data_IF_804358371778
#
_entry.id   IF_804358371778
#
_cell.length_a   1.000
_cell.length_b   1.000
_cell.length_c   1.000
_cell.angle_alpha   90.00
_cell.angle_beta   90.00
_cell.angle_gamma   90.00
#
_symmetry.space_group_name_H-M   'P 1'
#
loop_
_entity.id
_entity.type
_entity.pdbx_description
1 polymer ?
#
# COMPACT_ATOMS: atom_id res chain seq x y z
N UNK A 1 -32.46 -13.73 -60.78
CA UNK A 1 -31.04 -13.43 -59.93
C UNK A 1 -31.64 -13.18 -58.98
N UNK A 2 -32.02 -14.17 -57.64
CA UNK A 2 -31.72 -13.05 -56.46
C UNK A 2 -30.82 -13.11 -55.67
N UNK A 3 -30.12 -12.29 -54.91
CA UNK A 3 -30.20 -12.35 -53.05
C UNK A 3 -28.56 -12.11 -53.47
N UNK A 4 -27.92 -12.17 -53.93
CA UNK A 4 -25.98 -11.70 -53.76
C UNK A 4 -25.95 -10.87 -52.75
N UNK A 5 -26.47 -9.61 -52.38
CA UNK A 5 -26.45 -8.36 -51.45
C UNK A 5 -26.91 -8.58 -50.20
N UNK A 6 -27.84 -9.64 -49.77
CA UNK A 6 -28.30 -9.39 -48.69
C UNK A 6 -27.42 -10.70 -47.86
N UNK A 7 -26.56 -11.17 -48.10
CA UNK A 7 -25.67 -11.94 -47.13
C UNK A 7 -24.37 -11.22 -47.02
N UNK A 8 -23.81 -10.32 -47.61
CA UNK A 8 -22.42 -9.52 -47.78
C UNK A 8 -23.12 -8.87 -46.66
N UNK A 9 -24.54 -8.02 -46.48
CA UNK A 9 -24.72 -6.76 -45.51
C UNK A 9 -24.42 -7.36 -43.76
N UNK A 10 -25.09 -8.86 -43.73
CA UNK A 10 -25.30 -9.28 -42.73
C UNK A 10 -23.68 -9.84 -42.08
N UNK A 11 -22.79 -10.43 -43.23
CA UNK A 11 -21.60 -10.76 -42.26
C UNK A 11 -20.83 -9.32 -42.28
N UNK A 12 -21.02 -8.27 -42.97
CA UNK A 12 -19.86 -7.25 -42.74
C UNK A 12 -20.83 -6.80 -41.01
N UNK A 13 -22.01 -6.52 -41.10
CA UNK A 13 -22.43 -5.85 -39.59
C UNK A 13 -22.23 -6.95 -38.30
N UNK A 14 -21.96 -8.61 -38.52
CA UNK A 14 -21.03 -9.01 -37.76
C UNK A 14 -19.61 -9.09 -37.60
N UNK A 15 -19.27 -8.78 -38.39
CA UNK A 15 -17.87 -8.17 -38.16
C UNK A 15 -17.47 -7.15 -38.35
N UNK A 16 -18.68 -6.11 -37.92
CA UNK A 16 -18.55 -4.77 -37.12
C UNK A 16 -19.12 -5.12 -35.94
N UNK A 17 -19.71 -5.57 -35.22
CA UNK A 17 -20.00 -6.09 -33.60
C UNK A 17 -18.99 -6.55 -33.40
N UNK A 18 -18.53 -7.81 -33.82
CA UNK A 18 -17.51 -8.21 -33.14
C UNK A 18 -15.75 -7.60 -33.17
N UNK A 19 -15.74 -6.71 -33.60
CA UNK A 19 -14.90 -6.18 -33.99
C UNK A 19 -14.82 -4.70 -32.89
N UNK A 20 -15.75 -4.33 -32.90
CA UNK A 20 -15.88 -3.06 -32.25
C UNK A 20 -16.44 -3.21 -30.63
N UNK A 21 -16.88 -4.78 -30.42
CA UNK A 21 -16.49 -5.10 -28.71
C UNK A 21 -15.32 -5.60 -28.52
N UNK A 22 -14.74 -6.25 -29.31
CA UNK A 22 -12.90 -6.19 -29.04
C UNK A 22 -12.48 -4.89 -28.76
N UNK A 23 -12.69 -4.28 -29.64
CA UNK A 23 -11.76 -2.93 -29.35
C UNK A 23 -12.71 -1.83 -27.89
N UNK A 24 -14.03 -2.09 -27.86
CA UNK A 24 -14.36 -1.65 -26.11
C UNK A 24 -14.03 -2.11 -25.35
N UNK A 25 -14.14 -3.66 -25.17
CA UNK A 25 -13.06 -4.79 -24.28
C UNK A 25 -11.81 -3.98 -24.02
N UNK A 26 -11.30 -4.10 -24.91
CA UNK A 26 -9.45 -3.59 -24.78
C UNK A 26 -9.35 -1.93 -24.74
N UNK A 27 -10.20 -1.06 -24.91
CA UNK A 27 -10.33 0.48 -24.57
C UNK A 27 -10.56 0.18 -22.97
N UNK A 28 -11.62 -0.32 -22.65
CA UNK A 28 -12.12 -0.38 -21.05
C UNK A 28 -10.66 -0.55 -20.91
N UNK A 29 -10.01 -1.86 -20.78
CA UNK A 29 -9.01 -2.51 -19.94
C UNK A 29 -7.60 -1.25 -20.37
N UNK A 30 -7.49 -0.57 -21.11
CA UNK A 30 -6.90 -0.07 -21.28
C UNK A 30 -6.57 1.76 -20.34
N UNK A 31 -6.31 1.53 -19.30
CA UNK A 31 -6.21 3.00 -18.56
C UNK A 31 -7.60 3.76 -17.47
N UNK A 32 -7.86 2.81 -16.81
CA UNK A 32 -9.00 3.31 -15.55
C UNK A 32 -7.77 4.23 -14.47
N UNK A 33 -7.60 4.99 -15.30
CA UNK A 33 -7.18 6.81 -14.89
C UNK A 33 -7.80 7.15 -13.70
N UNK A 34 -9.13 6.83 -12.85
CA UNK A 34 -9.47 7.07 -11.82
C UNK A 34 -10.31 5.72 -11.18
N UNK A 35 -10.63 5.86 -10.15
CA UNK A 35 -10.81 5.08 -8.92
C UNK A 35 -12.08 4.25 -9.11
N UNK A 36 -12.82 4.93 -9.94
CA UNK A 36 -14.18 4.40 -10.17
C UNK A 36 -14.48 3.40 -11.38
N UNK A 37 -13.50 3.59 -11.93
CA UNK A 37 -13.17 2.89 -13.72
C UNK A 37 -12.78 1.02 -12.79
N UNK A 38 -11.02 1.74 -11.97
CA UNK A 38 -10.67 0.65 -11.29
C UNK A 38 -11.81 -0.57 -10.57
N UNK A 39 -12.63 0.33 -9.92
CA UNK A 39 -13.75 -0.99 -9.25
C UNK A 39 -14.90 -1.47 -9.39
N UNK A 40 -14.97 -0.92 -10.73
CA UNK A 40 -15.35 -1.69 -12.05
C UNK A 40 -14.74 -2.95 -12.50
N UNK A 41 -13.95 -2.56 -13.05
CA UNK A 41 -12.95 -3.83 -13.74
C UNK A 41 -12.44 -4.86 -12.70
N UNK A 42 -12.24 -4.49 -10.97
CA UNK A 42 -11.91 -5.08 -10.45
C UNK A 42 -13.64 -6.21 -10.12
N UNK A 43 -14.90 -5.84 -10.12
CA UNK A 43 -15.99 -6.39 -9.82
C UNK A 43 -16.11 -7.54 -11.26
N UNK A 44 -15.32 -7.01 -12.26
CA UNK A 44 -15.71 -8.36 -13.55
C UNK A 44 -14.69 -9.40 -13.62
N UNK A 45 -13.53 -9.34 -13.69
CA UNK A 45 -12.54 -10.77 -13.28
C UNK A 45 -12.62 -11.24 -12.01
N UNK A 46 -12.59 -12.41 -11.70
CA UNK A 46 -12.46 -13.22 -10.30
C UNK A 46 -11.05 -13.06 -10.29
N UNK A 47 -10.17 -12.93 -8.80
CA UNK A 47 -8.88 -13.39 -8.48
C UNK A 47 -8.17 -14.39 -8.86
N UNK A 48 -8.91 -15.57 -9.60
CA UNK A 48 -8.35 -16.42 -9.40
C UNK A 48 -7.84 -16.87 -11.48
N UNK A 49 -8.44 -15.65 -11.84
CA UNK A 49 -7.71 -15.35 -13.19
C UNK A 49 -7.13 -14.82 -13.86
N UNK A 50 -5.92 -15.53 -14.53
CA UNK A 50 -5.00 -14.25 -15.24
C UNK A 50 -5.20 -12.81 -15.73
N UNK A 51 -6.64 -12.57 -16.39
CA UNK A 51 -7.02 -11.47 -16.65
C UNK A 51 -7.02 -10.55 -15.11
N UNK A 52 -7.09 -10.68 -14.19
CA UNK A 52 -7.49 -10.24 -13.11
C UNK A 52 -6.28 -9.80 -12.76
N UNK A 53 -5.10 -10.25 -12.82
CA UNK A 53 -3.57 -10.03 -12.45
C UNK A 53 -2.88 -9.43 -13.54
N UNK A 54 -3.19 -9.23 -14.93
CA UNK A 54 -2.89 -8.57 -15.91
C UNK A 54 -3.46 -7.01 -15.67
N UNK A 55 -5.02 -7.30 -15.49
CA UNK A 55 -5.56 -5.71 -15.06
C UNK A 55 -4.58 -4.94 -13.99
N UNK A 56 -4.19 -5.84 -12.95
CA UNK A 56 -4.02 -5.21 -11.45
C UNK A 56 -2.14 -4.69 -11.92
N UNK A 57 -1.24 -5.51 -12.76
CA UNK A 57 -0.41 -5.04 -13.37
C UNK A 57 -0.54 -3.72 -14.06
N UNK A 58 -1.33 -3.96 -15.24
CA UNK A 58 -1.33 -2.52 -16.08
C UNK A 58 -1.81 -1.23 -15.82
N UNK A 59 -2.78 -1.54 -13.89
CA UNK A 59 -2.15 -0.33 -12.94
C UNK A 59 -1.11 0.45 -12.89
N UNK A 60 0.02 0.48 -13.01
CA UNK A 60 1.03 0.42 -12.85
C UNK A 60 2.52 0.97 -13.93
N UNK A 61 2.92 1.88 -13.27
CA UNK A 61 4.05 2.65 -14.68
C UNK A 61 4.95 2.24 -14.89
N UNK A 62 5.14 0.58 -14.75
CA UNK A 62 6.60 0.05 -14.79
C UNK A 62 6.33 -0.27 -16.39
N UNK A 63 7.52 -0.21 -17.22
CA UNK A 63 8.10 0.04 -18.28
C UNK A 63 7.72 -1.94 -18.94
N UNK A 64 7.02 -1.97 -19.41
CA UNK A 64 6.77 -2.96 -19.77
C UNK A 64 8.16 -4.46 -20.71
N UNK A 65 9.21 -3.57 -20.58
CA UNK A 65 10.41 -4.67 -21.00
C UNK A 65 10.66 -4.58 -19.49
N UNK A 66 10.35 -4.27 -18.25
CA UNK A 66 10.71 -4.43 -17.02
C UNK A 66 9.92 -5.48 -16.09
N UNK A 67 10.60 -6.39 -15.46
CA UNK A 67 9.94 -7.13 -14.51
C UNK A 67 10.17 -6.48 -12.77
N UNK A 68 9.13 -6.54 -11.94
CA UNK A 68 9.63 -5.55 -10.50
C UNK A 68 9.16 -6.85 -9.83
N UNK A 69 10.86 -7.47 -9.22
CA UNK A 69 11.23 -8.32 -8.49
C UNK A 69 11.05 -8.24 -6.77
N UNK A 70 11.28 -6.70 -6.54
CA UNK A 70 11.29 -6.04 -5.03
C UNK A 70 9.85 -5.23 -4.94
N UNK A 71 9.22 -5.20 -4.59
CA UNK A 71 8.03 -4.69 -4.38
C UNK A 71 8.21 -3.89 -2.77
N UNK A 72 8.61 -4.73 -2.08
CA UNK A 72 9.20 -4.46 -0.66
C UNK A 72 10.02 -3.21 -0.26
N UNK A 73 11.16 -3.09 -1.16
CA UNK A 73 11.83 -2.00 -1.07
C UNK A 73 11.00 -0.64 -1.82
N UNK A 74 10.68 -0.82 -3.04
CA UNK A 74 9.40 0.68 -3.45
C UNK A 74 8.46 -0.12 -4.85
N UNK A 75 7.27 -0.22 -4.02
CA UNK A 75 6.43 -0.43 -4.86
C UNK A 75 5.88 1.17 -5.93
N UNK A 76 6.09 1.21 -7.10
CA UNK A 76 5.37 2.53 -7.75
C UNK A 76 3.78 2.56 -7.11
N UNK A 77 3.36 3.85 -7.25
CA UNK A 77 1.64 4.10 -6.98
C UNK A 77 0.97 3.51 -8.31
N UNK A 78 -0.17 2.88 -8.15
CA UNK A 78 -1.29 2.31 -8.60
C UNK A 78 -1.55 3.96 -9.66
N UNK A 79 -1.79 4.14 -11.12
CA UNK A 79 -2.40 5.07 -12.01
C UNK A 79 -3.25 5.93 -11.39
N UNK A 80 -4.41 5.50 -10.87
CA UNK A 80 -5.49 6.52 -9.85
C UNK A 80 -4.80 6.94 -8.45
N UNK A 81 -3.91 6.24 -7.79
CA UNK A 81 -3.37 7.04 -7.09
C UNK A 81 -2.45 8.36 -7.62
N UNK A 82 -1.51 7.76 -8.07
CA UNK A 82 -0.53 8.65 -8.90
C UNK A 82 -1.18 10.16 -9.73
N UNK A 83 -2.42 10.17 -10.44
CA UNK A 83 -2.88 10.87 -10.91
C UNK A 83 -3.79 12.27 -9.66
N UNK A 84 -4.48 11.49 -8.65
CA UNK A 84 -5.17 12.19 -8.03
C UNK A 84 -4.59 12.60 -6.39
N UNK A 85 -3.04 12.34 -6.64
CA UNK A 85 -2.03 13.28 -5.91
C UNK A 85 -1.20 14.18 -6.77
N UNK A 86 -1.18 14.37 -7.87
CA UNK A 86 -1.20 15.36 -8.84
C UNK A 86 -2.02 16.28 -9.25
N UNK A 87 -3.14 16.02 -8.89
CA UNK A 87 -4.72 16.94 -9.25
C UNK A 87 -4.42 17.65 -8.02
N UNK A 88 -4.42 17.08 -6.67
CA UNK A 88 -4.32 17.56 -5.36
C UNK A 88 -2.91 18.73 -5.26
N UNK A 89 -2.03 18.39 -6.23
CA UNK A 89 -0.89 19.33 -6.06
C UNK A 89 -1.18 20.32 -7.22
N UNK A 90 -1.72 19.92 -7.70
CA UNK A 90 -1.90 21.19 -9.19
C UNK A 90 -2.74 22.27 -8.74
N UNK A 91 -3.75 21.54 -7.62
CA UNK A 91 -5.01 22.74 -7.22
C UNK A 91 -4.29 23.35 -5.75
N UNK A 92 -3.78 22.91 -5.09
CA UNK A 92 -3.12 23.77 -4.09
C UNK A 92 -2.24 24.72 -4.39
N UNK A 93 -1.05 24.61 -5.93
CA UNK A 93 -0.25 25.37 -6.42
C UNK A 93 -1.95 26.60 -7.29
N UNK A 94 -2.73 26.19 -7.80
CA UNK A 94 -3.60 26.98 -7.97
C UNK A 94 -4.70 28.08 -7.12
N UNK A 95 -4.40 27.24 -5.70
CA UNK A 95 -5.38 28.53 -5.13
C UNK A 95 -4.53 28.16 -3.14
N UNK A 96 -4.12 28.75 -2.89
CA UNK A 96 -3.58 28.92 -1.34
C UNK A 96 -4.01 28.88 -0.49
N UNK A 97 -5.50 29.70 -0.44
CA UNK A 97 -5.53 30.22 0.61
C UNK A 97 -6.35 29.34 1.89
N UNK A 98 -6.68 29.89 2.74
CA UNK A 98 -7.37 28.92 4.03
C UNK A 98 -8.62 27.97 3.65
N UNK A 99 -9.20 29.01 2.92
CA UNK A 99 -10.31 28.44 2.37
C UNK A 99 -10.27 27.35 1.78
N UNK A 100 -9.60 27.15 1.02
CA UNK A 100 -9.17 25.85 -0.15
C UNK A 100 -8.66 24.66 0.27
N UNK A 101 -7.59 24.97 1.51
CA UNK A 101 -7.23 24.37 2.46
C UNK A 101 -8.05 23.70 3.44
N UNK A 102 -8.67 24.08 4.07
CA UNK A 102 -9.86 23.13 4.83
C UNK A 102 -10.33 22.24 3.90
N UNK A 103 -10.57 22.14 2.89
CA UNK A 103 -11.18 20.77 2.28
C UNK A 103 -10.67 19.38 2.39
N UNK A 104 -9.14 19.73 2.53
CA UNK A 104 -7.94 18.68 3.36
C UNK A 104 -8.45 17.77 4.52
N UNK A 105 -9.10 18.87 5.46
CA UNK A 105 -9.49 18.57 6.55
C UNK A 105 -10.33 16.93 6.88
N UNK A 106 -11.21 17.33 6.33
CA UNK A 106 -12.88 16.71 5.44
C UNK A 106 -11.98 15.10 4.92
N UNK A 107 -11.16 15.72 3.86
CA UNK A 107 -10.16 14.27 3.11
C UNK A 107 -9.68 13.57 4.44
N UNK A 108 -8.83 14.10 5.07
CA UNK A 108 -7.81 13.16 6.04
C UNK A 108 -8.91 12.73 7.29
N UNK A 109 -10.19 13.26 7.28
CA UNK A 109 -10.91 12.27 8.40
C UNK A 109 -11.39 10.97 7.52
N UNK A 110 -12.25 11.30 6.27
CA UNK A 110 -12.36 10.11 5.33
C UNK A 110 -11.29 9.24 5.26
N UNK A 111 -10.18 9.36 5.18
CA UNK A 111 -9.07 8.69 4.93
C UNK A 111 -8.52 7.65 6.03
N UNK A 112 -9.10 8.56 7.21
CA UNK A 112 -8.68 7.73 8.67
C UNK A 112 -9.94 6.71 8.96
N UNK A 113 -10.97 7.32 8.61
CA UNK A 113 -12.11 6.34 8.43
C UNK A 113 -11.73 5.23 7.44
N UNK A 114 -11.34 4.85 6.58
CA UNK A 114 -10.85 3.71 5.68
C UNK A 114 -10.08 3.23 6.11
N UNK A 115 -8.76 3.52 6.84
CA UNK A 115 -7.64 2.87 7.35
C UNK A 115 -8.49 2.35 8.55
N UNK A 116 -8.39 2.93 9.33
CA UNK A 116 -9.78 1.93 10.20
C UNK A 116 -10.38 0.99 10.42
N UNK A 117 -11.06 1.00 9.16
CA UNK A 117 -12.26 0.03 8.47
C UNK A 117 -11.13 -1.45 8.49
N UNK A 118 -10.38 -1.01 7.53
CA UNK A 118 -9.66 -1.29 6.63
C UNK A 118 -8.69 -2.55 7.80
N UNK A 119 -8.27 -1.71 8.59
CA UNK A 119 -7.73 -2.13 10.17
C UNK A 119 -7.92 -3.20 11.08
N UNK A 120 -8.95 -2.66 10.79
CA UNK A 120 -10.32 -3.46 12.15
C UNK A 120 -9.96 -2.86 13.28
N UNK A 121 -9.53 -1.45 13.50
CA UNK A 121 -9.28 -0.34 14.91
C UNK A 121 -10.25 0.39 14.68
N UNK A 122 -10.18 1.44 15.77
CA UNK A 122 -11.11 3.17 16.25
C UNK A 122 -10.60 3.88 15.45
N UNK A 123 -11.24 4.63 14.69
CA UNK A 123 -10.41 5.73 14.23
C UNK A 123 -9.94 6.88 15.15
N UNK A 124 -9.53 7.28 16.57
CA UNK A 124 -9.05 7.60 17.48
C UNK A 124 -7.46 6.86 17.35
N UNK A 125 -7.32 5.60 16.85
CA UNK A 125 -6.01 4.49 16.94
C UNK A 125 -5.38 4.98 15.77
N UNK A 126 -5.57 5.90 14.86
CA UNK A 126 -4.80 5.74 13.32
C UNK A 126 -3.95 7.19 13.63
N UNK A 127 -2.80 7.11 13.39
CA UNK A 127 -2.18 8.20 13.30
C UNK A 127 -1.45 8.05 11.82
N UNK A 128 -1.82 9.12 10.74
CA UNK A 128 -0.70 9.27 9.49
C UNK A 128 0.38 9.98 9.65
N UNK A 129 1.54 9.17 8.99
CA UNK A 129 2.68 9.70 9.09
C UNK A 129 3.24 9.50 7.42
N UNK A 130 4.43 10.30 7.42
CA UNK A 130 5.08 10.16 6.12
C UNK A 130 5.74 8.96 5.65
N UNK A 131 6.04 8.64 6.51
CA UNK A 131 6.84 6.99 5.87
C UNK A 131 7.04 6.40 7.36
N UNK A 132 7.17 4.97 7.48
CA UNK A 132 7.36 3.98 8.40
C UNK A 132 8.64 4.47 9.65
N UNK A 133 9.82 4.99 8.87
CA UNK A 133 10.79 5.36 9.38
C UNK A 133 10.83 6.86 10.57
N UNK A 134 10.03 7.48 9.89
CA UNK A 134 9.11 8.52 10.82
C UNK A 134 8.13 8.22 11.93
N UNK A 135 6.89 7.42 11.63
CA UNK A 135 6.73 6.63 12.66
C UNK A 135 7.31 6.06 13.74
N UNK A 136 8.04 5.52 13.48
CA UNK A 136 9.00 4.60 14.57
C UNK A 136 9.68 5.33 14.88
N UNK A 137 10.42 6.87 14.95
CA UNK A 137 11.31 7.25 15.10
C UNK A 137 10.21 8.49 16.14
N UNK A 138 8.71 8.48 15.55
CA UNK A 138 7.78 9.69 16.87
C UNK A 138 7.49 8.46 18.06
N UNK A 139 7.43 7.09 17.83
CA UNK A 139 6.65 6.21 18.52
C UNK A 139 8.57 6.44 20.07
N UNK A 140 9.30 5.99 19.36
CA UNK A 140 10.68 5.76 20.47
C UNK A 140 10.88 7.35 20.88
N UNK A 141 10.79 8.26 20.62
CA UNK A 141 11.02 9.74 21.20
C UNK A 141 9.76 10.10 21.94
N UNK A 142 8.64 9.44 21.53
CA UNK A 142 7.36 10.00 22.45
C UNK A 142 7.18 8.50 23.84
N UNK A 143 8.12 8.31 24.08
CA UNK A 143 7.85 6.92 25.29
C UNK A 143 9.41 7.88 25.73
N UNK A 144 8.29 7.87 27.51
CA UNK A 144 9.07 8.67 28.55
C UNK A 144 10.14 7.64 29.16
N UNK A 145 10.47 6.80 28.26
CA UNK A 145 11.64 6.23 29.38
C UNK A 145 12.86 6.84 29.51
N UNK A 146 13.33 6.36 30.84
CA UNK A 146 14.39 6.39 31.87
C UNK A 146 15.51 5.60 31.62
N UNK A 147 16.80 6.28 32.05
CA UNK A 147 17.79 5.85 32.03
C UNK A 147 18.22 4.15 33.33
N UNK A 148 17.96 2.62 32.27
CA UNK A 148 17.99 1.49 32.97
C UNK A 148 16.57 0.89 32.56
N UNK A 149 15.75 1.96 31.80
CA UNK A 149 14.73 1.11 30.79
C UNK A 149 15.14 0.08 29.99
N UNK A 150 14.49 -0.69 29.44
CA UNK A 150 14.74 -1.92 28.78
C UNK A 150 14.10 -1.39 27.86
N UNK A 151 14.49 -1.80 26.37
CA UNK A 151 13.91 -1.53 25.16
C UNK A 151 14.48 -3.29 24.25
N UNK A 152 13.70 -3.95 24.14
CA UNK A 152 13.81 -5.27 23.57
C UNK A 152 13.02 -5.28 22.63
N UNK A 153 13.96 -5.83 21.18
CA UNK A 153 13.85 -5.43 19.71
C UNK A 153 14.78 -7.15 18.95
N UNK A 154 14.21 -7.55 18.14
CA UNK A 154 14.66 -8.49 17.43
C UNK A 154 15.87 -7.91 16.70
N UNK A 155 16.82 -9.45 16.51
CA UNK A 155 17.89 -8.66 15.85
C UNK A 155 17.77 -8.57 13.81
N UNK A 156 16.60 -9.01 13.78
CA UNK A 156 16.24 -9.04 12.14
C UNK A 156 15.64 -7.94 11.68
N UNK A 157 15.51 -6.95 12.66
CA UNK A 157 14.80 -5.71 12.64
C UNK A 157 15.50 -4.64 11.38
N UNK A 158 14.27 -4.29 10.68
CA UNK A 158 15.38 -3.15 9.81
C UNK A 158 16.26 -2.56 10.31
N UNK A 159 17.36 -1.98 9.90
CA UNK A 159 18.59 -0.94 9.99
C UNK A 159 17.90 0.44 10.98
N UNK A 160 16.69 0.86 9.84
CA UNK A 160 16.04 2.03 10.21
C UNK A 160 15.19 1.80 11.26
N UNK A 161 14.60 0.82 11.99
CA UNK A 161 14.43 0.44 13.20
C UNK A 161 14.72 0.48 14.13
N UNK A 162 16.32 -0.07 14.31
CA UNK A 162 17.08 -0.59 15.66
C UNK A 162 17.91 1.03 15.63
N UNK A 163 18.00 2.04 14.57
CA UNK A 163 19.36 3.00 14.79
C UNK A 163 18.72 4.17 15.76
N UNK A 164 17.16 4.52 15.84
CA UNK A 164 16.66 5.20 16.43
C UNK A 164 16.38 5.08 18.12
N UNK A 165 16.54 3.27 18.47
CA UNK A 165 16.50 3.08 19.81
C UNK A 165 18.15 2.93 20.00
N UNK A 166 19.21 2.70 19.21
CA UNK A 166 20.55 3.21 19.97
C UNK A 166 21.32 4.53 19.94
N UNK A 167 20.34 5.48 19.31
CA UNK A 167 20.43 7.19 19.67
C UNK A 167 19.46 7.26 21.22
N UNK A 168 18.15 6.42 21.55
CA UNK A 168 17.98 6.92 22.80
C UNK A 168 19.00 6.26 23.92
N UNK A 169 19.07 4.98 23.27
CA UNK A 169 19.90 4.16 24.66
C UNK A 169 21.16 5.63 24.93
N UNK A 170 22.30 6.38 23.78
CA UNK A 170 23.47 7.35 23.75
C UNK A 170 22.96 8.38 24.68
N UNK A 171 21.22 8.79 24.49
CA UNK A 171 20.61 9.90 25.17
C UNK A 171 20.56 10.14 26.42
N UNK A 172 19.46 9.21 26.40
CA UNK A 172 18.54 8.61 27.88
C UNK A 172 19.45 7.98 28.59
N UNK A 173 20.21 6.81 28.44
CA UNK A 173 21.08 5.90 29.38
C UNK A 173 19.89 4.45 29.55
N UNK A 174 18.85 4.03 28.35
CA UNK A 174 18.07 3.44 27.99
C UNK A 174 18.72 2.01 27.50
N UNK A 175 18.63 0.73 28.28
CA UNK A 175 19.33 -0.60 27.86
C UNK A 175 18.33 -1.16 26.48
N UNK A 176 19.32 -1.11 25.47
CA UNK A 176 18.30 -1.88 23.95
C UNK A 176 19.06 -3.36 24.06
N UNK A 177 18.35 -4.10 24.30
CA UNK A 177 18.47 -6.15 24.30
C UNK A 177 18.03 -6.28 23.13
N UNK A 178 19.00 -6.59 22.19
CA UNK A 178 18.52 -7.60 20.95
C UNK A 178 18.39 -8.85 21.02
N UNK A 179 17.20 -9.43 20.21
CA UNK A 179 16.85 -10.68 20.34
C UNK A 179 17.13 -11.57 19.18
N UNK A 180 17.99 -12.75 19.16
CA UNK A 180 18.46 -13.68 17.91
C UNK A 180 16.97 -14.50 17.54
N UNK A 181 17.46 -14.19 16.08
CA UNK A 181 16.46 -14.84 15.64
C UNK A 181 16.84 -15.92 15.43
N UNK A 182 15.89 -17.35 15.42
CA UNK A 182 16.30 -18.94 15.32
C UNK A 182 16.53 -18.79 13.76
N UNK A 183 18.00 -19.71 13.41
CA UNK A 183 18.16 -19.82 12.05
C UNK A 183 17.22 -20.32 11.19
N UNK A 184 16.62 -21.24 11.87
CA UNK A 184 15.95 -22.23 11.32
C UNK A 184 14.41 -22.81 12.44
N UNK A 185 13.52 -22.30 12.59
CA UNK A 185 12.34 -22.66 13.68
C UNK A 185 11.72 -23.55 13.30
N UNK A 186 11.40 -24.26 14.14
CA UNK A 186 10.61 -26.31 13.58
C UNK A 186 9.61 -25.58 13.99
N UNK A 187 9.19 -24.92 14.80
CA UNK A 187 7.67 -24.38 15.33
C UNK A 187 7.64 -22.68 16.03
N UNK A 188 6.18 -22.60 15.91
CA UNK A 188 6.13 -21.19 16.42
C UNK A 188 6.52 -21.08 17.93
N UNK A 189 6.68 -21.99 18.67
CA UNK A 189 7.00 -21.83 19.89
C UNK A 189 8.34 -21.87 19.86
N UNK A 190 9.14 -21.96 19.19
CA UNK A 190 10.56 -21.45 19.70
C UNK A 190 11.01 -20.27 18.87
N UNK A 191 9.98 -19.40 18.24
CA UNK A 191 10.22 -17.82 18.23
C UNK A 191 9.61 -17.24 19.69
N UNK A 192 8.54 -17.60 20.14
CA UNK A 192 8.11 -16.89 20.93
C UNK A 192 8.74 -17.56 22.18
N UNK A 193 9.50 -18.11 22.29
CA UNK A 193 10.22 -19.19 23.78
C UNK A 193 11.51 -17.93 24.06
N UNK A 194 12.21 -17.55 22.93
CA UNK A 194 12.89 -16.51 23.00
C UNK A 194 12.61 -15.34 23.38
N UNK A 195 11.58 -14.58 22.88
CA UNK A 195 11.24 -13.31 23.50
C UNK A 195 10.88 -13.75 25.11
N UNK A 196 10.16 -14.70 25.31
CA UNK A 196 9.44 -14.80 26.63
C UNK A 196 10.03 -14.82 27.54
N UNK A 197 11.91 -15.99 27.34
CA UNK A 197 12.64 -15.77 28.18
C UNK A 197 13.48 -14.42 28.18
N UNK A 198 13.32 -13.67 27.57
CA UNK A 198 13.93 -12.26 27.72
C UNK A 198 13.37 -11.62 28.51
N UNK A 199 11.95 -11.71 28.23
CA UNK A 199 10.92 -10.48 29.11
C UNK A 199 11.19 -11.11 30.49
N UNK A 200 11.19 -12.42 30.75
CA UNK A 200 11.07 -13.20 32.14
C UNK A 200 12.31 -12.75 33.32
N UNK A 201 13.07 -12.56 32.48
CA UNK A 201 14.85 -12.55 32.93
C UNK A 201 14.95 -10.91 33.76
N UNK A 202 13.80 -10.41 33.87
CA UNK A 202 14.28 -8.86 34.30
C UNK A 202 12.78 -8.74 35.58
N UNK A 203 11.94 -9.90 35.71
CA UNK A 203 11.30 -9.61 36.69
C UNK A 203 11.52 -10.48 38.37
N UNK A 204 12.86 -10.95 38.15
CA UNK A 204 13.35 -10.95 39.68
C UNK A 204 14.73 -9.87 39.91
#
# INVERSE_FOLDING_TARGET
>A
MKNRNQFQRRKFLKKLSVGSLSMLGVHALAQATSWSYLSADLAFFSPDEEGYWEMVKNQFEIDKDLIMMNAANLCPSPHAVANTVNEYVHALNKDVSFQYREVFNQKRKESIEKLANFLGSQDSEIGITSNTSEANCMIAQGLDLKSGDEVIIWDQNHPSNEAIWDLQAKRFGIVVKRVATPINPKSKDELIDVLQNRLLQKQK
#
